data_IF_641461565023
#
_entry.id   IF_641461565023
#
_cell.length_a   1.000
_cell.length_b   1.000
_cell.length_c   1.000
_cell.angle_alpha   90.00
_cell.angle_beta   90.00
_cell.angle_gamma   90.00
#
_symmetry.space_group_name_H-M   'P 1'
#
loop_
_entity.id
_entity.type
_entity.pdbx_description
1 polymer ?
#
# COMPACT_ATOMS: atom_id res chain seq x y z
N UNK A 1 27.02 8.45 -5.31
CA UNK A 1 26.88 9.38 -7.10
C UNK A 1 25.37 9.30 -7.09
N UNK A 2 24.57 10.36 -6.97
CA UNK A 2 23.48 10.58 -7.44
C UNK A 2 22.91 9.55 -8.93
N UNK A 3 21.72 9.08 -8.30
CA UNK A 3 21.31 8.07 -9.56
C UNK A 3 21.02 8.96 -11.25
N UNK A 4 20.73 8.98 -12.48
CA UNK A 4 20.49 9.58 -13.21
C UNK A 4 18.71 9.80 -13.07
N UNK A 5 18.60 10.60 -13.88
CA UNK A 5 17.06 11.36 -13.74
C UNK A 5 16.38 10.21 -14.72
N UNK A 6 16.71 9.90 -15.62
CA UNK A 6 16.11 8.85 -16.61
C UNK A 6 16.07 7.77 -16.19
N UNK A 7 16.71 7.28 -15.35
CA UNK A 7 16.59 5.89 -14.49
C UNK A 7 15.80 5.55 -13.79
N UNK A 8 15.89 6.70 -12.53
CA UNK A 8 14.68 7.08 -11.82
C UNK A 8 13.16 7.15 -12.39
N UNK A 9 12.71 7.93 -13.54
CA UNK A 9 11.90 8.02 -14.33
C UNK A 9 11.42 6.70 -14.80
N UNK A 10 12.70 6.07 -15.22
CA UNK A 10 11.81 4.77 -15.85
C UNK A 10 11.25 3.46 -14.95
N UNK A 11 12.39 3.56 -13.32
CA UNK A 11 11.57 2.87 -12.34
C UNK A 11 10.37 3.27 -11.73
N UNK A 12 9.72 3.98 -11.27
CA UNK A 12 9.06 5.06 -11.41
C UNK A 12 7.88 4.53 -12.54
N UNK A 13 7.76 4.33 -13.60
CA UNK A 13 7.00 3.98 -14.60
C UNK A 13 6.50 2.52 -14.21
N UNK A 14 7.79 1.94 -14.06
CA UNK A 14 7.75 -0.17 -13.73
C UNK A 14 6.91 0.18 -12.43
N UNK A 15 6.95 1.24 -11.22
CA UNK A 15 6.38 0.88 -10.05
C UNK A 15 5.06 1.30 -10.23
N UNK A 16 4.89 2.09 -11.03
CA UNK A 16 3.10 2.57 -11.02
C UNK A 16 2.55 1.24 -12.08
N UNK A 17 3.27 0.76 -12.88
CA UNK A 17 2.72 -0.41 -13.78
C UNK A 17 2.61 -1.78 -12.93
N UNK A 18 3.16 -1.97 -12.27
CA UNK A 18 3.27 -3.06 -10.94
C UNK A 18 2.05 -2.64 -10.01
N UNK A 19 1.98 -1.49 -9.59
CA UNK A 19 1.02 -1.09 -8.72
C UNK A 19 -0.55 -1.38 -9.04
N UNK A 20 -0.59 -1.20 -10.61
CA UNK A 20 -1.73 -1.42 -11.44
C UNK A 20 -2.36 -2.93 -11.09
N UNK A 21 -1.25 -2.97 -11.80
CA UNK A 21 -1.86 -4.73 -12.29
C UNK A 21 -1.88 -5.88 -10.80
N UNK A 22 -0.94 -5.55 -9.76
CA UNK A 22 -0.66 -6.03 -8.27
C UNK A 22 -1.88 -5.44 -7.41
N UNK A 23 -2.50 -4.53 -7.69
CA UNK A 23 -3.97 -3.65 -7.38
C UNK A 23 -5.03 -4.88 -7.59
N UNK A 24 -4.70 -4.81 -9.45
CA UNK A 24 -5.59 -5.61 -9.89
C UNK A 24 -6.26 -7.10 -9.20
N UNK A 25 -5.20 -7.61 -8.92
CA UNK A 25 -4.61 -8.96 -8.48
C UNK A 25 -5.76 -8.72 -7.44
N UNK A 26 -4.87 -7.90 -5.96
CA UNK A 26 -5.51 -8.10 -4.50
C UNK A 26 -6.79 -7.71 -4.25
N UNK A 27 -7.09 -6.76 -5.34
CA UNK A 27 -8.85 -6.07 -5.24
C UNK A 27 -9.68 -7.06 -6.01
N UNK A 28 -9.50 -7.74 -6.70
CA UNK A 28 -10.57 -8.49 -7.32
C UNK A 28 -10.29 -9.84 -7.76
N UNK A 29 -8.70 -10.43 -8.13
CA UNK A 29 -8.56 -11.60 -8.87
C UNK A 29 -7.81 -12.94 -7.60
N UNK A 30 -8.08 -12.46 -6.35
CA UNK A 30 -7.02 -13.15 -5.28
C UNK A 30 -8.41 -13.66 -4.18
N UNK A 31 -8.69 -15.00 -4.36
CA UNK A 31 -9.75 -15.01 -3.65
C UNK A 31 -9.35 -15.70 -2.00
N UNK A 32 -8.31 -15.11 -1.61
CA UNK A 32 -8.15 -15.69 -0.28
C UNK A 32 -9.15 -14.25 0.67
N UNK A 33 -9.89 -15.36 1.54
CA UNK A 33 -10.22 -14.29 2.34
C UNK A 33 -9.77 -13.23 3.33
N UNK A 34 -8.37 -13.99 3.64
CA UNK A 34 -7.39 -13.07 4.54
C UNK A 34 -6.90 -11.49 3.90
N UNK A 35 -6.98 -11.77 2.65
CA UNK A 35 -6.61 -10.06 2.06
C UNK A 35 -8.40 -9.33 1.21
N UNK A 36 -9.39 -10.06 1.92
CA UNK A 36 -10.35 -9.39 1.21
C UNK A 36 -10.56 -7.72 1.63
N UNK A 37 -9.96 -7.49 2.34
CA UNK A 37 -10.38 -5.73 2.49
C UNK A 37 -8.92 -5.07 2.29
N UNK A 38 -7.95 -5.39 1.93
CA UNK A 38 -7.18 -4.73 1.76
C UNK A 38 -6.63 -3.82 0.23
N UNK A 39 -6.01 -3.41 -0.15
CA UNK A 39 -5.68 -2.47 -1.21
C UNK A 39 -4.19 -1.68 -1.34
N UNK A 40 -3.44 -1.88 -2.67
CA UNK A 40 -2.66 -1.42 -2.89
C UNK A 40 -1.91 0.18 -2.96
N UNK A 41 -1.00 0.38 -2.57
CA UNK A 41 -1.82 2.27 -2.19
C UNK A 41 -0.38 2.10 -2.86
N UNK A 42 1.07 1.75 -2.72
CA UNK A 42 2.05 2.37 -3.43
C UNK A 42 3.16 1.02 -3.88
N UNK A 43 3.75 1.41 -4.52
CA UNK A 43 5.03 0.00 -5.42
C UNK A 43 5.94 1.03 -4.99
N UNK A 44 7.07 0.52 -4.19
CA UNK A 44 8.47 1.16 -4.51
C UNK A 44 9.73 0.45 -4.73
N UNK A 45 10.15 0.85 -5.99
CA UNK A 45 10.93 -0.19 -6.63
C UNK A 45 12.47 0.43 -6.16
N UNK A 46 13.56 -0.13 -5.39
CA UNK A 46 14.86 0.39 -5.09
C UNK A 46 15.93 0.64 -5.94
N UNK A 47 16.78 1.16 -6.18
CA UNK A 47 17.80 1.60 -7.14
C UNK A 47 18.37 0.73 -7.97
N UNK A 48 18.33 0.23 -9.37
CA UNK A 48 18.60 -0.60 -9.86
C UNK A 48 17.11 -1.51 -10.14
N UNK A 49 16.25 -1.38 -9.75
CA UNK A 49 14.82 -1.81 -9.99
C UNK A 49 14.77 -3.13 -9.87
N UNK A 50 15.47 -4.26 -8.93
CA UNK A 50 16.09 -5.58 -8.73
C UNK A 50 14.87 -6.08 -7.90
N UNK A 51 14.47 -5.11 -6.74
CA UNK A 51 14.09 -5.18 -5.83
C UNK A 51 12.95 -4.10 -5.34
N UNK A 52 11.87 -4.78 -4.62
CA UNK A 52 11.17 -2.87 -4.05
C UNK A 52 10.04 -3.37 -3.17
N UNK A 53 9.38 -2.82 -2.51
CA UNK A 53 8.21 -2.70 -1.74
C UNK A 53 6.66 -2.25 -2.05
N UNK A 54 6.11 -3.37 -1.73
CA UNK A 54 4.70 -3.29 -2.21
C UNK A 54 4.00 -2.45 -0.70
N UNK A 55 3.10 -1.56 -0.52
CA UNK A 55 2.96 -1.16 0.43
C UNK A 55 1.16 -1.53 0.27
N UNK A 56 0.42 -1.60 1.39
CA UNK A 56 -1.29 -2.33 1.16
C UNK A 56 -1.63 -1.94 2.49
N UNK A 57 -2.86 -0.82 2.35
CA UNK A 57 -3.24 -0.51 3.29
C UNK A 57 -4.96 -1.66 3.55
N UNK A 58 -4.61 -1.55 4.92
CA UNK A 58 -5.60 -2.63 5.18
C UNK A 58 -7.16 -2.19 5.94
N UNK A 59 -8.52 -2.41 5.72
CA UNK A 59 -9.35 -1.40 6.83
C UNK A 59 -9.51 -2.73 7.76
N UNK A 60 -9.14 -2.17 9.15
CA UNK A 60 -9.50 -3.32 10.10
C UNK A 60 -7.96 -2.31 11.27
N UNK A 61 -8.29 -3.79 12.07
CA UNK A 61 -7.16 -3.60 12.89
C UNK A 61 -5.72 -4.22 13.07
N UNK A 62 -4.78 -4.79 13.52
CA UNK A 62 -3.84 -4.96 13.70
C UNK A 62 -3.44 -6.51 13.38
N UNK A 63 -4.87 -7.46 13.99
CA UNK A 63 -5.14 -8.31 13.51
C UNK A 63 -5.14 -8.98 11.98
N UNK A 64 -6.23 -8.14 11.67
CA UNK A 64 -6.22 -8.09 10.38
C UNK A 64 -5.45 -7.43 9.71
N UNK A 65 -4.48 -7.13 9.40
CA UNK A 65 -3.46 -6.32 8.91
C UNK A 65 -2.21 -7.88 9.33
N UNK A 66 -2.02 -8.66 10.07
CA UNK A 66 -0.97 -9.89 9.64
C UNK A 66 -1.71 -10.93 9.42
N UNK A 67 -2.93 -11.11 9.05
CA UNK A 67 -3.84 -11.99 8.43
C UNK A 67 -3.16 -11.76 6.57
N UNK A 68 -3.63 -10.28 6.23
CA UNK A 68 -3.21 -9.73 5.14
C UNK A 68 -1.90 -9.79 4.82
N UNK A 69 -0.98 -9.60 5.17
CA UNK A 69 0.11 -10.05 4.97
C UNK A 69 0.46 -11.19 5.06
N UNK A 70 -0.22 -12.59 6.10
CA UNK A 70 0.10 -13.98 5.82
C UNK A 70 -0.33 -14.72 4.68
N UNK A 71 -1.93 -13.80 4.37
CA UNK A 71 -2.09 -14.21 3.22
C UNK A 71 -1.28 -13.87 1.42
N UNK A 72 -0.76 -12.59 1.14
CA UNK A 72 0.09 -12.23 0.44
C UNK A 72 1.12 -13.39 0.11
N UNK A 73 1.97 -13.28 1.42
CA UNK A 73 2.95 -14.23 1.27
C UNK A 73 2.46 -15.27 0.79
N UNK A 74 1.81 -16.17 0.94
CA UNK A 74 1.17 -17.15 0.62
C UNK A 74 0.95 -16.93 -0.64
N UNK A 75 0.52 -15.90 -1.24
CA UNK A 75 -0.27 -15.67 -2.71
C UNK A 75 1.05 -15.11 -3.58
N UNK A 76 2.62 -14.99 -2.76
CA UNK A 76 3.77 -14.55 -3.58
C UNK A 76 3.87 -14.79 -4.85
N UNK A 77 4.34 -16.24 -4.71
CA UNK A 77 4.42 -17.28 -6.38
C UNK A 77 3.50 -16.69 -7.26
N UNK A 78 2.07 -16.83 -6.82
CA UNK A 78 1.18 -16.47 -7.87
C UNK A 78 1.48 -15.51 -8.22
N UNK A 79 1.14 -14.00 -7.74
CA UNK A 79 1.43 -12.88 -8.31
C UNK A 79 2.37 -12.82 -8.81
N UNK A 80 3.55 -13.33 -8.49
CA UNK A 80 5.26 -13.40 -9.67
C UNK A 80 4.71 -14.11 -10.99
N UNK A 81 4.21 -15.13 -10.87
CA UNK A 81 3.85 -15.79 -12.50
C UNK A 81 2.71 -14.90 -12.62
N UNK A 82 1.94 -14.30 -12.43
CA UNK A 82 1.25 -13.56 -13.08
C UNK A 82 1.53 -12.73 -13.65
N UNK A 83 2.42 -11.81 -12.98
CA UNK A 83 2.72 -10.54 -13.41
C UNK A 83 4.04 -11.13 -14.60
N UNK A 84 4.77 -12.28 -14.37
CA UNK A 84 5.39 -12.58 -15.53
C UNK A 84 5.08 -12.53 -16.88
N UNK A 85 3.83 -13.21 -16.75
CA UNK A 85 2.83 -13.66 -18.14
C UNK A 85 2.23 -12.09 -18.58
N UNK A 86 1.83 -11.21 -17.67
CA UNK A 86 0.74 -9.80 -18.22
C UNK A 86 1.78 -8.70 -18.93
N UNK A 87 3.35 -8.92 -18.00
CA UNK A 87 4.11 -8.11 -18.57
C UNK A 87 4.69 -8.50 -19.49
N UNK A 88 5.04 -9.88 -19.54
CA UNK A 88 5.88 -10.60 -20.89
C UNK A 88 7.03 -10.32 -20.69
N UNK A 89 7.37 -9.87 -19.42
CA UNK A 89 9.19 -10.03 -19.21
C UNK A 89 9.77 -11.37 -18.65
N UNK A 90 11.19 -11.54 -18.60
CA UNK A 90 11.75 -12.80 -18.19
C UNK A 90 11.98 -12.23 -16.80
N UNK A 91 11.85 -11.36 -16.16
CA UNK A 91 11.92 -10.82 -14.50
C UNK A 91 11.03 -10.03 -13.89
N UNK A 92 10.37 -10.63 -12.67
CA UNK A 92 9.77 -9.26 -12.21
C UNK A 92 11.08 -9.24 -10.89
N UNK A 93 10.67 -7.39 -10.55
CA UNK A 93 11.57 -7.59 -9.00
C UNK A 93 10.81 -8.33 -7.90
N UNK A 94 12.42 -8.63 -7.16
CA UNK A 94 11.79 -8.93 -5.43
C UNK A 94 10.98 -8.41 -4.86
N UNK A 95 9.64 -8.61 -4.60
CA UNK A 95 8.89 -7.62 -3.83
C UNK A 95 8.16 -8.11 -2.56
N UNK A 96 8.42 -7.30 -1.84
CA UNK A 96 7.95 -7.70 0.14
C UNK A 96 7.00 -7.00 0.05
N UNK A 97 5.94 -7.28 0.85
CA UNK A 97 5.04 -6.44 1.54
C UNK A 97 4.62 -5.89 2.85
N UNK A 98 3.94 -4.56 2.74
CA UNK A 98 3.93 -3.89 4.15
C UNK A 98 3.08 -3.17 4.07
N UNK A 99 2.55 -2.80 5.29
CA UNK A 99 1.42 -2.14 5.58
C UNK A 99 1.49 -0.91 5.69
N UNK A 100 0.35 -0.32 5.05
CA UNK A 100 0.20 1.19 4.39
C UNK A 100 -0.37 1.86 5.66
N UNK A 101 0.06 2.34 6.91
CA UNK A 101 -0.69 3.14 7.39
C UNK A 101 -0.77 4.75 7.94
N UNK A 102 -0.75 4.94 6.83
CA UNK A 102 -0.71 6.66 6.36
C UNK A 102 -2.25 6.96 6.73
N UNK A 103 -3.35 6.49 6.22
CA UNK A 103 -4.31 6.69 6.43
C UNK A 103 -5.11 7.00 7.91
N UNK A 104 -4.57 5.53 8.61
CA UNK A 104 -4.81 5.79 9.93
C UNK A 104 -4.19 6.43 10.73
N UNK A 105 -3.46 6.79 10.21
CA UNK A 105 -2.17 8.49 10.85
C UNK A 105 -2.80 9.36 10.70
N UNK A 106 -2.91 9.57 9.72
CA UNK A 106 -3.67 10.88 9.30
C UNK A 106 -5.30 11.17 10.09
N UNK A 107 -6.03 10.19 9.89
CA UNK A 107 -7.64 9.95 10.76
C UNK A 107 -7.18 10.38 12.23
N UNK A 108 -6.32 9.76 12.90
CA UNK A 108 -5.76 9.95 14.36
C UNK A 108 -5.26 11.20 14.80
N UNK A 109 -4.53 11.86 13.96
CA UNK A 109 -3.92 13.29 13.75
C UNK A 109 -5.46 14.22 14.07
N UNK A 110 -6.48 14.02 12.76
CA UNK A 110 -7.29 14.85 12.68
C UNK A 110 -8.41 14.55 13.89
N UNK A 111 -8.41 13.23 14.54
CA UNK A 111 -9.15 13.08 15.89
C UNK A 111 -8.88 13.41 16.47
N UNK A 112 -7.13 13.78 17.24
CA UNK A 112 -6.60 14.78 18.07
C UNK A 112 -6.78 16.39 17.97
N UNK A 113 -6.94 16.72 16.66
CA UNK A 113 -6.92 17.97 16.26
C UNK A 113 -8.23 18.52 16.40
N UNK A 114 -9.07 17.66 16.17
CA UNK A 114 -10.27 17.96 16.25
C UNK A 114 -10.91 18.32 17.73
N UNK A 115 -10.46 17.11 18.13
CA UNK A 115 -10.51 17.72 19.64
C UNK A 115 -10.27 18.51 20.74
N UNK A 116 -8.97 18.77 20.41
CA UNK A 116 -8.65 20.34 20.73
C UNK A 116 -9.25 21.48 20.36
N UNK A 117 -10.28 22.03 18.97
CA UNK A 117 -10.65 22.41 18.68
C UNK A 117 -12.20 22.36 19.18
N UNK A 118 -12.52 21.81 19.06
CA UNK A 118 -13.93 21.21 19.86
C UNK A 118 -13.83 22.16 21.70
N UNK A 119 -12.85 21.64 22.16
CA UNK A 119 -12.65 21.93 23.36
C UNK A 119 -12.69 23.55 23.73
N UNK A 120 -11.60 24.25 22.40
CA UNK A 120 -11.82 25.64 22.69
C UNK A 120 -12.83 26.42 22.03
N UNK A 121 -13.62 25.76 21.22
CA UNK A 121 -15.01 25.92 21.20
C UNK A 121 -16.32 25.97 22.02
N UNK A 122 -16.01 24.66 22.89
CA UNK A 122 -17.03 24.82 24.11
C UNK A 122 -16.75 25.66 25.18
N UNK A 123 -15.62 26.12 25.28
CA UNK A 123 -15.01 27.60 26.53
C UNK A 123 -15.73 28.09 26.29
N UNK A 124 -16.28 29.06 25.00
CA UNK A 124 -16.55 30.19 24.75
C UNK A 124 -18.36 30.49 24.54
N UNK A 125 -18.74 29.27 24.66
CA UNK A 125 -20.10 28.98 24.24
C UNK A 125 -20.19 27.92 23.26
N UNK A 126 -20.44 27.72 22.96
CA UNK A 126 -20.35 27.10 22.65
C UNK A 126 -21.36 26.67 21.97
N UNK A 127 -21.73 27.22 21.66
CA UNK A 127 -22.26 26.60 20.31
C UNK A 127 -23.02 25.59 20.50
N UNK A 128 -22.66 25.34 20.42
CA UNK A 128 -23.05 24.92 20.06
C UNK A 128 -23.86 24.04 19.55
N UNK A 129 -24.47 24.13 19.99
CA UNK A 129 -25.00 23.87 19.52
C UNK A 129 -25.41 23.35 19.40
#
# INVERSE_FOLDING_TARGET
MPEPRARQYHRDRVAETLREEIGAMIEGELSDPRISFAYVTQVVLNPGGKSGLIYVAVDGGPEEEAQTIEGLMAARGHIRHTLLERLGTRRVPDLTFHIDRSDKMKARIDELLGRKRNRQKDVPSSQGQ
#
